data_IF_292173727729
#
_entry.id   IF_292173727729
#
_cell.length_a   1.000
_cell.length_b   1.000
_cell.length_c   1.000
_cell.angle_alpha   90.00
_cell.angle_beta   90.00
_cell.angle_gamma   90.00
#
_symmetry.space_group_name_H-M   'P 1'
#
loop_
_entity.id
_entity.type
_entity.pdbx_description
1 polymer ?
#
# COMPACT_ATOMS: atom_id res chain seq x y z
N UNK A 1 3.08 36.77 -18.23
CA UNK A 1 3.07 38.26 -19.03
C UNK A 1 1.99 38.87 -19.01
N UNK A 2 0.64 38.04 -18.18
CA UNK A 2 -0.46 38.79 -17.66
C UNK A 2 -0.63 40.00 -16.91
N UNK A 3 0.51 39.54 -15.94
CA UNK A 3 0.22 40.27 -14.64
C UNK A 3 0.66 42.13 -14.66
N UNK A 4 1.40 41.97 -15.71
CA UNK A 4 1.64 43.61 -16.02
C UNK A 4 0.87 44.37 -16.63
N UNK A 5 0.26 43.11 -17.84
CA UNK A 5 -0.95 44.44 -18.14
C UNK A 5 -2.23 44.77 -17.53
N UNK A 6 -2.75 44.33 -16.83
CA UNK A 6 -3.35 43.97 -16.18
C UNK A 6 -3.32 45.09 -14.52
N UNK A 7 -1.83 45.60 -14.45
CA UNK A 7 -1.59 46.93 -13.52
C UNK A 7 -1.55 47.92 -14.11
N UNK A 8 -1.14 48.24 -15.63
CA UNK A 8 -1.20 49.30 -16.54
C UNK A 8 -2.95 49.58 -16.60
N UNK A 9 -3.57 48.71 -16.94
CA UNK A 9 -5.15 48.89 -17.40
C UNK A 9 -5.90 49.04 -15.69
N UNK A 10 -5.35 48.70 -14.69
CA UNK A 10 -5.76 49.48 -12.91
C UNK A 10 -5.56 50.72 -12.52
N UNK A 11 -4.31 51.24 -12.85
CA UNK A 11 -4.26 52.28 -13.04
C UNK A 11 -4.36 53.34 -13.79
N UNK A 12 -5.13 52.99 -14.87
CA UNK A 12 -5.59 54.11 -16.09
C UNK A 12 -6.85 54.37 -15.59
N UNK A 13 -7.84 53.13 -14.79
CA UNK A 13 -8.92 53.77 -14.58
C UNK A 13 -9.03 54.05 -13.37
N UNK A 14 -8.18 54.09 -11.90
CA UNK A 14 -8.06 54.94 -11.13
C UNK A 14 -7.82 56.29 -11.52
N UNK A 15 -7.08 56.87 -12.79
CA UNK A 15 -6.62 57.67 -13.02
C UNK A 15 -8.21 59.18 -13.99
N UNK A 16 -8.95 57.75 -14.57
CA UNK A 16 -9.98 58.23 -14.75
C UNK A 16 -10.89 58.45 -13.74
N UNK A 17 -10.92 57.61 -12.95
CA UNK A 17 -11.84 58.01 -11.97
C UNK A 17 -11.52 59.41 -10.91
N UNK A 18 -10.57 59.80 -11.24
CA UNK A 18 -9.59 60.54 -10.59
C UNK A 18 -10.24 62.37 -11.29
N UNK A 19 -10.55 62.07 -12.54
CA UNK A 19 -10.46 63.23 -13.48
C UNK A 19 -12.07 63.58 -13.23
N UNK A 20 -13.15 62.29 -13.52
CA UNK A 20 -14.29 62.11 -13.34
C UNK A 20 -14.62 62.97 -12.23
N UNK A 21 -13.66 62.58 -11.17
CA UNK A 21 -14.20 62.92 -9.77
C UNK A 21 -14.37 64.79 -9.47
N UNK A 22 -13.11 64.91 -10.14
CA UNK A 22 -12.84 66.46 -10.53
C UNK A 22 -13.18 67.18 -11.30
N UNK A 23 -13.78 66.80 -12.98
CA UNK A 23 -14.85 67.28 -13.58
C UNK A 23 -16.15 67.53 -12.94
N UNK A 24 -16.65 66.74 -12.10
CA UNK A 24 -18.16 66.70 -11.49
C UNK A 24 -18.04 68.08 -10.18
N UNK A 25 -17.04 68.37 -9.86
CA UNK A 25 -16.68 68.89 -9.05
C UNK A 25 -16.84 70.77 -9.31
N UNK A 26 -16.18 70.70 -10.61
CA UNK A 26 -15.88 71.56 -11.18
C UNK A 26 -17.01 72.46 -11.80
N UNK A 27 -17.66 70.96 -12.36
CA UNK A 27 -19.05 71.49 -12.81
C UNK A 27 -20.20 71.59 -12.00
N UNK A 28 -20.32 71.56 -10.64
CA UNK A 28 -21.27 71.93 -9.72
C UNK A 28 -20.98 73.08 -9.43
N UNK A 29 -19.40 73.74 -9.65
CA UNK A 29 -18.74 75.10 -9.02
C UNK A 29 -19.41 76.26 -10.01
N UNK A 30 -20.06 75.75 -11.44
CA UNK A 30 -20.04 76.15 -12.67
C UNK A 30 -21.72 76.21 -12.45
N UNK A 31 -22.36 75.58 -11.95
CA UNK A 31 -24.29 75.48 -11.59
C UNK A 31 -24.27 74.51 -13.22
N UNK A 32 -23.57 73.78 -13.67
CA UNK A 32 -23.97 72.72 -15.06
C UNK A 32 -24.65 71.82 -14.46
N UNK A 33 -25.17 71.20 -14.04
CA UNK A 33 -25.63 70.28 -12.95
C UNK A 33 -26.07 69.14 -14.04
N UNK A 34 -26.37 68.83 -15.36
CA UNK A 34 -26.92 67.92 -16.42
C UNK A 34 -25.51 67.12 -16.83
N UNK A 35 -24.62 68.37 -16.89
CA UNK A 35 -23.10 67.85 -17.08
C UNK A 35 -22.25 66.99 -16.35
N UNK A 36 -22.76 67.69 -14.77
CA UNK A 36 -22.41 66.85 -13.52
C UNK A 36 -23.31 65.59 -13.45
N UNK A 37 -24.21 65.62 -13.71
CA UNK A 37 -24.76 64.35 -13.12
C UNK A 37 -24.60 63.12 -14.30
N UNK A 38 -24.11 63.57 -15.76
CA UNK A 38 -23.68 62.69 -16.91
C UNK A 38 -22.15 62.16 -16.49
N UNK A 39 -21.33 62.98 -15.56
CA UNK A 39 -20.15 62.23 -15.30
C UNK A 39 -20.66 61.79 -14.21
N UNK A 40 -21.30 61.79 -13.24
CA UNK A 40 -21.66 60.78 -12.27
C UNK A 40 -21.77 59.42 -12.55
N UNK A 41 -22.82 59.08 -13.44
CA UNK A 41 -23.89 58.15 -14.27
C UNK A 41 -22.34 57.40 -14.92
N UNK A 42 -21.39 58.33 -15.40
CA UNK A 42 -19.92 57.60 -15.52
C UNK A 42 -19.51 56.98 -14.77
N UNK A 43 -19.03 57.86 -13.53
CA UNK A 43 -18.17 57.37 -12.56
C UNK A 43 -18.77 56.01 -11.91
N UNK A 44 -20.34 56.14 -11.70
CA UNK A 44 -20.66 54.73 -11.57
C UNK A 44 -20.75 53.68 -12.38
N UNK A 45 -20.72 53.33 -13.37
CA UNK A 45 -20.63 52.96 -14.34
C UNK A 45 -19.37 52.20 -14.20
N UNK A 46 -18.37 53.07 -14.05
CA UNK A 46 -16.69 52.43 -14.27
C UNK A 46 -16.31 51.76 -13.24
N UNK A 47 -17.12 52.45 -12.21
CA UNK A 47 -16.85 51.68 -10.52
C UNK A 47 -17.90 50.37 -10.66
N UNK A 48 -18.84 50.41 -10.84
CA UNK A 48 -19.41 48.91 -11.09
C UNK A 48 -18.46 47.77 -12.18
N UNK A 49 -18.33 48.77 -13.19
CA UNK A 49 -17.33 47.36 -14.31
C UNK A 49 -15.99 46.98 -13.30
N UNK A 50 -14.98 47.68 -12.94
CA UNK A 50 -14.20 47.60 -11.99
C UNK A 50 -14.29 46.51 -11.15
N UNK A 51 -15.03 46.54 -10.03
CA UNK A 51 -15.77 45.72 -8.80
C UNK A 51 -16.15 44.43 -9.79
N UNK A 52 -16.90 44.42 -10.65
CA UNK A 52 -16.92 42.77 -11.09
C UNK A 52 -16.05 42.45 -11.74
N UNK A 53 -14.69 43.59 -12.82
CA UNK A 53 -13.44 42.56 -12.81
C UNK A 53 -13.13 42.06 -11.90
N UNK A 54 -12.97 42.81 -10.62
CA UNK A 54 -11.75 42.75 -9.41
C UNK A 54 -12.41 40.94 -8.92
N UNK A 55 -14.02 40.81 -9.10
CA UNK A 55 -14.62 40.03 -8.23
C UNK A 55 -14.56 38.74 -9.31
N UNK A 56 -14.33 38.78 -10.53
CA UNK A 56 -14.14 37.79 -11.70
C UNK A 56 -12.64 37.42 -11.54
N UNK A 57 -11.21 38.75 -11.15
CA UNK A 57 -10.23 37.78 -10.77
C UNK A 57 -9.86 37.15 -10.14
N UNK A 58 -10.59 37.45 -8.22
CA UNK A 58 -10.63 37.09 -7.25
C UNK A 58 -11.22 35.58 -7.22
N UNK A 59 -12.05 35.35 -8.34
CA UNK A 59 -12.84 34.25 -8.50
C UNK A 59 -11.99 33.13 -8.85
N UNK A 60 -11.04 33.74 -10.20
CA UNK A 60 -10.02 32.68 -10.86
C UNK A 60 -9.33 32.61 -10.40
N UNK A 61 -8.18 33.63 -9.39
CA UNK A 61 -7.48 33.24 -8.19
C UNK A 61 -7.52 31.97 -7.37
N UNK A 62 -8.60 32.07 -7.00
CA UNK A 62 -9.28 31.10 -6.02
C UNK A 62 -9.24 29.91 -6.58
N UNK A 63 -9.77 29.54 -8.19
CA UNK A 63 -10.22 28.57 -8.69
C UNK A 63 -8.42 27.82 -9.02
N UNK A 64 -7.54 28.72 -9.29
CA UNK A 64 -6.11 28.50 -9.51
C UNK A 64 -5.85 27.74 -8.27
N UNK A 65 -5.77 28.75 -7.39
CA UNK A 65 -4.98 28.16 -6.40
C UNK A 65 -5.42 26.35 -5.70
N UNK A 66 -7.48 26.13 -5.91
CA UNK A 66 -7.53 25.50 -5.76
C UNK A 66 -7.29 23.85 -7.01
N UNK A 67 -6.94 24.15 -7.93
CA UNK A 67 -6.89 23.35 -8.53
C UNK A 67 -5.27 23.33 -8.18
N UNK A 68 -4.12 23.99 -7.92
CA UNK A 68 -2.85 23.78 -7.46
C UNK A 68 -2.67 22.60 -6.58
N UNK A 69 -3.61 22.51 -5.03
CA UNK A 69 -3.81 21.82 -4.25
C UNK A 69 -4.05 20.64 -4.94
N UNK A 70 -5.06 20.41 -5.59
CA UNK A 70 -5.48 19.19 -5.84
C UNK A 70 -4.73 18.42 -7.33
N UNK A 71 -4.41 19.12 -7.55
CA UNK A 71 -2.86 18.57 -8.37
C UNK A 71 -1.78 18.06 -7.81
N UNK A 72 -0.95 18.71 -6.80
CA UNK A 72 -0.31 18.68 -5.73
C UNK A 72 -0.70 17.31 -4.99
N UNK A 73 -1.87 17.12 -4.46
CA UNK A 73 -2.14 16.12 -4.02
C UNK A 73 -2.63 14.67 -4.78
N UNK A 74 -2.89 14.86 -6.13
CA UNK A 74 -2.76 13.58 -7.16
C UNK A 74 -1.79 13.22 -7.71
N UNK A 75 -0.70 14.03 -7.58
CA UNK A 75 0.94 13.65 -7.33
C UNK A 75 1.36 13.00 -6.34
N UNK A 76 1.18 13.67 -5.28
CA UNK A 76 1.63 12.52 -3.83
C UNK A 76 0.66 11.08 -3.66
N UNK A 77 -0.10 11.08 -4.16
CA UNK A 77 -1.33 10.06 -4.01
C UNK A 77 -0.70 8.99 -5.03
N UNK A 78 -0.37 9.17 -6.53
CA UNK A 78 0.94 8.72 -7.48
C UNK A 78 1.58 8.25 -6.70
N UNK A 79 2.75 9.34 -6.68
CA UNK A 79 4.06 8.90 -5.47
C UNK A 79 4.32 7.60 -4.63
N UNK A 80 2.89 7.97 -3.64
CA UNK A 80 2.39 6.81 -2.78
C UNK A 80 2.56 5.80 -3.14
N UNK A 81 1.24 5.56 -4.12
CA UNK A 81 0.92 3.79 -4.83
C UNK A 81 2.55 3.43 -5.42
N UNK A 82 3.22 4.18 -6.04
CA UNK A 82 4.42 3.80 -6.51
C UNK A 82 5.39 2.88 -6.00
N UNK A 83 5.33 4.05 -4.68
CA UNK A 83 6.49 3.45 -3.74
C UNK A 83 5.93 1.92 -2.79
N UNK A 84 4.47 2.16 -2.63
CA UNK A 84 3.65 1.00 -2.34
C UNK A 84 3.57 -0.13 -2.78
N UNK A 85 3.47 0.12 -4.56
CA UNK A 85 3.62 -1.29 -5.32
C UNK A 85 4.94 -1.76 -5.64
N UNK A 86 6.22 -1.01 -5.26
CA UNK A 86 7.52 -1.36 -5.31
C UNK A 86 7.72 -2.37 -3.85
N UNK A 87 7.44 -1.46 -3.04
CA UNK A 87 7.46 -2.43 -1.35
C UNK A 87 6.69 -3.67 -1.52
N UNK A 88 5.26 -3.83 -2.06
CA UNK A 88 4.43 -5.04 -1.73
C UNK A 88 5.28 -5.72 -3.02
N UNK A 89 6.09 -5.54 -4.29
CA UNK A 89 6.56 -6.34 -5.28
C UNK A 89 7.90 -7.02 -4.29
N UNK A 90 8.35 -6.03 -3.81
CA UNK A 90 9.98 -6.64 -3.40
C UNK A 90 9.43 -7.61 -1.79
N UNK A 91 8.38 -7.20 -1.50
CA UNK A 91 8.17 -8.46 -0.57
C UNK A 91 7.63 -9.43 -1.03
N UNK A 92 6.68 -9.61 -1.74
CA UNK A 92 6.39 -11.12 -3.24
C UNK A 92 7.41 -11.36 -3.65
N UNK A 93 8.64 -10.62 -3.85
CA UNK A 93 9.72 -11.43 -4.10
C UNK A 93 10.66 -12.23 -3.22
N UNK A 94 10.84 -12.12 -2.09
CA UNK A 94 11.01 -11.93 -0.79
C UNK A 94 10.78 -13.43 -0.18
N UNK A 95 9.04 -13.44 -0.41
CA UNK A 95 8.41 -14.16 0.55
C UNK A 95 8.91 -15.72 -0.66
N UNK A 96 8.46 -15.29 -2.30
CA UNK A 96 8.58 -16.59 -2.63
C UNK A 96 10.09 -17.26 -2.82
N UNK A 97 11.09 -16.21 -3.19
CA UNK A 97 12.43 -17.04 -2.31
C UNK A 97 12.54 -17.26 -1.49
N UNK A 98 11.77 -17.18 0.03
CA UNK A 98 12.18 -17.95 0.95
C UNK A 98 11.31 -19.36 0.88
N UNK A 99 9.78 -19.13 0.35
CA UNK A 99 9.64 -20.39 -0.14
C UNK A 99 10.76 -21.62 -1.01
N UNK A 100 11.17 -21.46 -2.21
CA UNK A 100 11.96 -22.06 -2.76
C UNK A 100 12.77 -22.45 -2.15
N UNK A 101 13.36 -21.77 -1.27
CA UNK A 101 14.64 -22.10 -0.73
C UNK A 101 14.31 -23.37 0.57
N UNK A 102 13.50 -23.11 0.89
CA UNK A 102 13.09 -23.43 2.21
C UNK A 102 12.42 -25.10 1.23
N UNK A 103 11.43 -25.09 0.04
CA UNK A 103 11.51 -26.39 -0.66
C UNK A 103 12.60 -27.16 -1.28
N UNK A 104 13.58 -26.39 -1.72
CA UNK A 104 14.83 -27.17 -2.31
C UNK A 104 15.18 -27.89 -1.13
N UNK A 105 15.15 -26.95 -0.07
CA UNK A 105 16.26 -27.70 1.03
C UNK A 105 15.52 -29.06 1.29
N UNK A 106 13.94 -28.64 1.29
CA UNK A 106 13.14 -30.21 2.09
C UNK A 106 13.69 -31.08 1.01
N UNK A 107 13.42 -30.77 -0.26
CA UNK A 107 13.87 -31.59 -1.34
C UNK A 107 15.05 -32.39 -0.80
N UNK A 108 16.09 -31.87 -1.12
CA UNK A 108 17.73 -32.11 -0.42
C UNK A 108 17.74 -33.06 0.45
N UNK A 109 17.26 -32.89 1.91
CA UNK A 109 16.97 -33.22 3.01
C UNK A 109 15.90 -34.69 3.02
N UNK A 110 14.69 -34.52 2.32
CA UNK A 110 14.11 -36.39 1.93
C UNK A 110 14.79 -36.98 1.28
N UNK A 111 15.51 -36.57 0.29
CA UNK A 111 16.38 -37.62 -0.39
C UNK A 111 17.58 -38.28 0.44
N UNK A 112 17.97 -37.66 1.11
CA UNK A 112 18.95 -37.73 2.40
C UNK A 112 18.74 -38.95 2.95
N UNK A 113 17.40 -38.35 3.78
CA UNK A 113 17.18 -38.67 4.24
C UNK A 113 16.00 -40.44 4.57
N UNK A 114 15.84 -40.31 2.96
CA UNK A 114 15.55 -41.50 2.43
C UNK A 114 16.40 -42.60 2.51
N UNK A 115 17.65 -42.12 1.43
CA UNK A 115 19.00 -42.82 1.39
C UNK A 115 19.45 -43.56 3.33
N UNK A 116 19.26 -42.41 4.13
CA UNK A 116 19.44 -43.36 5.39
C UNK A 116 18.74 -44.33 6.00
N UNK A 117 17.14 -43.97 5.89
CA UNK A 117 16.11 -44.99 6.22
C UNK A 117 16.78 -46.34 5.37
N UNK A 118 16.53 -46.38 4.37
CA UNK A 118 17.27 -47.55 3.27
C UNK A 118 18.18 -48.33 3.98
N UNK A 119 19.37 -47.35 4.35
CA UNK A 119 20.61 -48.00 5.16
C UNK A 119 20.41 -48.18 6.20
N UNK A 120 19.82 -47.69 7.37
CA UNK A 120 19.91 -48.06 8.23
C UNK A 120 18.85 -48.83 8.96
N UNK A 121 17.24 -49.06 8.65
CA UNK A 121 16.12 -49.22 8.98
C UNK A 121 16.66 -50.88 8.73
N UNK A 122 16.25 -51.14 10.26
CA UNK A 122 16.60 -52.97 10.71
C UNK A 122 15.59 -53.75 10.73
N UNK A 123 15.46 -55.11 10.23
CA UNK A 123 16.27 -56.09 10.13
C UNK A 123 17.05 -55.79 8.40
N UNK A 124 18.12 -55.54 8.53
CA UNK A 124 18.79 -55.40 6.89
C UNK A 124 18.46 -56.72 6.32
N UNK A 125 18.51 -57.63 6.66
CA UNK A 125 18.46 -59.20 6.16
C UNK A 125 17.43 -59.49 6.88
N UNK A 126 16.42 -61.00 6.27
CA UNK A 126 15.80 -61.91 6.72
C UNK A 126 16.44 -62.51 7.75
N UNK A 127 15.13 -62.97 8.86
CA UNK A 127 15.91 -63.63 9.59
C UNK A 127 14.63 -64.93 9.28
N UNK A 128 15.31 -66.16 8.91
CA UNK A 128 14.52 -67.38 8.50
C UNK A 128 13.84 -68.00 9.80
N UNK A 129 13.26 -68.92 9.22
CA UNK A 129 12.33 -69.73 10.33
C UNK A 129 13.31 -70.62 10.11
N UNK A 130 12.63 -71.71 11.78
CA UNK A 130 13.79 -73.32 12.27
C UNK A 130 13.14 -73.71 11.19
N UNK A 131 11.87 -74.21 10.46
CA UNK A 131 11.20 -74.86 9.85
C UNK A 131 11.77 -74.77 8.16
N UNK A 132 12.14 -73.62 7.75
CA UNK A 132 13.25 -73.17 6.49
C UNK A 132 14.37 -74.02 6.28
N UNK A 133 14.94 -73.52 7.48
CA UNK A 133 16.50 -73.93 8.26
C UNK A 133 16.64 -75.47 8.00
N UNK A 134 15.16 -76.58 8.50
CA UNK A 134 15.60 -77.67 9.04
C UNK A 134 15.07 -78.03 7.53
N UNK A 135 14.22 -77.68 6.64
CA UNK A 135 13.63 -78.28 5.09
C UNK A 135 15.26 -78.17 4.56
N UNK A 136 15.91 -77.11 4.71
CA UNK A 136 17.02 -77.24 3.51
C UNK A 136 18.45 -77.93 3.96
N UNK A 137 18.11 -78.30 5.43
CA UNK A 137 18.80 -79.65 5.72
C UNK A 137 18.54 -80.51 6.01
N UNK A 138 17.60 -80.92 5.69
CA UNK A 138 16.86 -82.21 5.06
C UNK A 138 17.30 -82.12 3.45
N UNK A 139 17.37 -81.29 3.07
CA UNK A 139 17.46 -81.03 1.21
C UNK A 139 18.27 -81.51 1.06
N UNK A 140 20.09 -80.79 1.97
CA UNK A 140 20.90 -81.44 1.64
C UNK A 140 21.11 -82.62 2.08
N UNK A 141 20.54 -83.39 3.17
CA UNK A 141 21.43 -84.69 3.37
C UNK A 141 20.51 -85.47 2.30
N UNK A 142 19.70 -85.52 2.38
CA UNK A 142 18.46 -86.14 1.25
C UNK A 142 20.20 -86.34 -0.40
N UNK A 143 20.40 -84.81 -0.76
CA UNK A 143 21.21 -84.65 -1.75
C UNK A 143 22.16 -86.08 -1.69
N UNK A 144 22.45 -85.75 -0.65
CA UNK A 144 24.09 -86.64 -0.11
C UNK A 144 23.88 -88.07 -0.11
N UNK A 145 23.00 -88.27 0.04
CA UNK A 145 22.35 -89.69 0.16
C UNK A 145 21.85 -90.22 -1.66
N UNK A 146 22.05 -89.39 -2.23
CA UNK A 146 21.67 -89.16 -3.91
C UNK A 146 20.21 -89.19 -4.11
N UNK A 147 19.37 -89.32 -2.77
CA UNK A 147 18.18 -89.40 -3.51
C UNK A 147 17.42 -88.43 -3.92
N UNK A 148 17.77 -87.70 -5.52
CA UNK A 148 17.45 -86.65 -6.00
C UNK A 148 16.00 -86.27 -6.06
N UNK A 149 15.07 -86.77 -6.08
CA UNK A 149 13.76 -87.13 -6.50
C UNK A 149 12.99 -86.69 -5.06
N UNK A 150 13.71 -87.13 -3.91
CA UNK A 150 12.96 -86.54 -2.71
C UNK A 150 13.70 -85.13 -2.73
N UNK A 151 15.04 -85.03 -3.06
CA UNK A 151 16.05 -83.55 -2.52
C UNK A 151 14.95 -82.60 -3.39
N UNK A 152 14.60 -82.63 -4.66
CA UNK A 152 13.70 -81.79 -5.39
C UNK A 152 12.58 -81.31 -5.10
N UNK A 153 11.56 -82.50 -4.62
CA UNK A 153 10.18 -81.92 -3.85
C UNK A 153 10.86 -81.16 -2.47
N UNK A 154 11.57 -81.61 -1.15
CA UNK A 154 11.84 -81.10 -0.46
C UNK A 154 12.10 -79.07 -0.92
N UNK A 155 13.31 -79.08 -1.61
CA UNK A 155 13.52 -77.92 -2.50
C UNK A 155 12.65 -77.49 -2.59
N UNK A 156 11.72 -77.41 -3.68
CA UNK A 156 10.97 -76.65 -4.20
C UNK A 156 9.50 -76.44 -3.08
N UNK A 157 9.73 -77.22 -1.51
CA UNK A 157 8.71 -76.70 -0.40
C UNK A 157 9.43 -75.48 0.12
N UNK A 158 11.30 -75.78 0.42
CA UNK A 158 11.71 -74.74 1.16
C UNK A 158 11.78 -73.77 0.30
N UNK A 159 11.81 -73.68 -1.03
CA UNK A 159 12.02 -72.07 -1.99
C UNK A 159 10.66 -71.84 -1.96
N UNK A 160 9.40 -72.29 -1.57
CA UNK A 160 8.00 -71.64 -1.29
C UNK A 160 8.30 -70.92 0.01
N UNK A 161 8.27 -71.20 0.86
CA UNK A 161 8.73 -70.58 2.30
C UNK A 161 9.37 -69.62 2.74
N UNK A 162 10.80 -70.21 1.91
CA UNK A 162 11.77 -68.72 1.90
C UNK A 162 10.97 -67.68 0.99
N UNK A 163 10.49 -67.43 -0.34
CA UNK A 163 10.21 -66.75 -0.78
C UNK A 163 9.00 -66.40 0.15
N UNK A 164 8.17 -66.55 0.97
CA UNK A 164 6.98 -66.10 1.34
C UNK A 164 7.77 -65.60 2.83
N UNK A 165 8.37 -66.43 3.48
CA UNK A 165 9.11 -65.02 4.41
C UNK A 165 9.69 -64.28 4.02
N UNK A 166 10.57 -64.23 3.05
CA UNK A 166 11.51 -63.00 2.56
C UNK A 166 10.57 -61.30 2.18
N UNK A 167 9.21 -62.30 1.57
CA UNK A 167 8.39 -61.30 0.99
C UNK A 167 7.60 -60.19 2.50
N UNK A 168 7.77 -61.37 3.69
CA UNK A 168 6.75 -60.83 4.69
C UNK A 168 7.78 -59.74 5.43
N UNK A 169 9.12 -60.12 5.47
CA UNK A 169 9.93 -59.35 6.17
C UNK A 169 10.21 -57.88 5.15
N UNK A 170 10.29 -58.10 3.98
CA UNK A 170 10.30 -56.96 2.79
C UNK A 170 9.01 -56.23 3.16
N UNK A 171 8.29 -56.45 3.07
CA UNK A 171 6.81 -55.86 3.59
C UNK A 171 7.15 -55.21 4.99
N UNK A 172 7.18 -55.27 5.97
CA UNK A 172 7.09 -55.61 7.20
C UNK A 172 8.40 -53.87 7.43
N UNK A 173 9.60 -54.40 6.74
CA UNK A 173 10.43 -53.39 6.11
C UNK A 173 10.15 -51.77 5.95
N UNK A 174 9.63 -52.33 4.66
CA UNK A 174 9.13 -51.12 3.53
C UNK A 174 8.19 -50.41 4.55
N UNK A 175 6.95 -50.83 5.33
CA UNK A 175 5.80 -50.73 5.98
C UNK A 175 6.75 -49.49 7.14
N UNK A 176 8.32 -50.01 8.10
CA UNK A 176 8.67 -49.19 8.88
C UNK A 176 9.23 -47.84 8.19
N UNK A 177 10.05 -48.24 7.10
CA UNK A 177 10.54 -47.18 6.55
C UNK A 177 9.39 -46.28 6.02
N UNK A 178 8.05 -46.15 5.33
CA UNK A 178 7.42 -45.71 5.09
C UNK A 178 6.69 -44.83 6.50
N UNK A 179 6.45 -45.04 7.08
CA UNK A 179 5.96 -44.88 8.37
C UNK A 179 6.67 -43.32 8.98
N UNK A 180 8.20 -43.75 9.39
CA UNK A 180 9.48 -43.08 9.26
C UNK A 180 9.68 -42.03 8.18
N UNK A 181 9.45 -42.03 6.98
CA UNK A 181 9.78 -41.07 5.59
C UNK A 181 7.77 -40.37 6.06
N UNK A 182 7.06 -40.78 6.10
CA UNK A 182 5.46 -39.70 6.59
C UNK A 182 5.89 -39.21 7.82
N UNK A 183 6.24 -39.30 8.82
CA UNK A 183 6.96 -38.69 9.83
C UNK A 183 7.86 -37.25 9.52
N UNK A 184 8.73 -37.99 9.10
CA UNK A 184 9.38 -36.82 8.42
C UNK A 184 8.86 -35.76 7.26
N UNK A 185 7.81 -36.23 6.50
CA UNK A 185 7.41 -35.47 5.10
C UNK A 185 6.47 -34.50 6.57
N UNK A 186 5.78 -34.93 7.71
CA UNK A 186 4.80 -34.43 8.30
C UNK A 186 5.76 -32.86 9.15
N UNK A 187 6.64 -33.20 9.21
CA UNK A 187 7.88 -32.05 9.86
C UNK A 187 8.15 -31.11 8.84
N UNK A 188 8.54 -31.60 7.67
CA UNK A 188 8.52 -30.62 6.80
C UNK A 188 7.16 -29.51 6.64
N UNK A 189 6.09 -30.13 6.09
CA UNK A 189 4.38 -29.72 6.14
C UNK A 189 4.40 -28.41 7.13
N UNK A 190 4.76 -28.70 8.56
CA UNK A 190 4.48 -27.83 9.57
C UNK A 190 5.72 -26.78 9.48
N UNK A 191 6.78 -26.89 9.07
CA UNK A 191 7.46 -25.76 9.04
C UNK A 191 7.21 -25.46 7.71
N UNK A 192 6.85 -25.79 6.53
CA UNK A 192 6.26 -25.16 5.08
C UNK A 192 4.97 -24.08 5.85
N UNK A 193 4.56 -25.38 5.99
CA UNK A 193 2.64 -23.97 7.13
C UNK A 193 3.43 -22.83 8.01
N UNK A 194 4.15 -23.34 9.10
CA UNK A 194 4.49 -22.15 9.99
C UNK A 194 5.19 -20.76 8.72
N UNK A 195 6.07 -20.97 7.85
CA UNK A 195 6.56 -19.92 6.71
C UNK A 195 5.56 -19.45 6.30
N UNK A 196 4.35 -20.40 5.74
CA UNK A 196 3.43 -19.71 5.27
C UNK A 196 2.44 -18.46 6.08
N UNK A 197 2.46 -19.14 7.15
CA UNK A 197 1.54 -17.78 8.11
C UNK A 197 2.36 -16.79 8.32
N UNK A 198 3.48 -16.78 8.51
CA UNK A 198 4.61 -16.15 8.95
C UNK A 198 4.58 -14.66 7.82
N UNK A 199 4.19 -15.45 6.07
CA UNK A 199 4.42 -14.80 4.90
C UNK A 199 3.10 -13.98 4.84
N UNK A 200 2.00 -14.46 5.27
CA UNK A 200 0.75 -14.27 5.66
C UNK A 200 -0.18 -12.54 6.58
N UNK A 201 0.94 -13.13 7.64
CA UNK A 201 0.94 -12.09 8.60
C UNK A 201 1.62 -10.94 8.02
N UNK A 202 2.58 -10.90 7.63
CA UNK A 202 3.61 -9.48 6.93
C UNK A 202 2.74 -9.34 5.65
N UNK A 203 1.82 -9.82 4.92
CA UNK A 203 1.56 -9.37 4.11
C UNK A 203 0.06 -8.23 4.71
N UNK A 204 -0.89 -8.96 5.34
CA UNK A 204 -1.65 -8.11 6.33
C UNK A 204 -1.05 -6.83 6.81
N UNK A 205 0.09 -7.13 7.72
CA UNK A 205 0.42 -5.95 8.20
C UNK A 205 1.28 -4.92 7.37
N UNK A 206 2.08 -4.82 6.45
CA UNK A 206 1.72 -3.76 4.95
C UNK A 206 0.48 -3.31 4.83
N UNK A 207 -0.05 -4.45 4.43
CA UNK A 207 -1.78 -4.08 3.71
C UNK A 207 -2.05 -2.70 4.84
N UNK A 208 -2.14 -2.67 6.34
CA UNK A 208 -2.52 -2.28 6.87
C UNK A 208 -1.83 -0.88 7.04
N UNK A 209 -0.38 -0.80 7.25
CA UNK A 209 0.21 0.02 7.40
C UNK A 209 -0.32 0.88 6.11
N UNK A 210 -0.13 0.34 4.51
CA UNK A 210 -0.64 1.32 3.32
C UNK A 210 -1.73 2.05 3.73
N UNK A 211 -2.96 1.35 4.59
CA UNK A 211 -4.43 1.72 4.98
C UNK A 211 -3.97 3.20 5.55
N UNK A 212 -3.35 3.12 6.99
CA UNK A 212 -3.17 3.52 7.68
C UNK A 212 -2.27 5.52 7.26
N UNK A 213 -1.04 4.97 6.47
CA UNK A 213 -0.71 6.46 5.77
C UNK A 213 -1.39 6.98 4.75
N UNK A 214 -2.21 5.86 3.88
CA UNK A 214 -2.94 6.93 3.39
C UNK A 214 -4.15 7.50 3.95
N UNK A 215 -4.39 7.07 5.22
CA UNK A 215 -5.66 7.77 6.15
C UNK A 215 -4.73 8.80 6.16
N UNK A 216 -3.82 8.92 6.99
CA UNK A 216 -2.99 9.91 7.20
C UNK A 216 -2.94 11.40 6.06
N UNK A 217 -2.59 10.84 4.72
CA UNK A 217 -2.48 11.57 3.69
C UNK A 217 -3.22 12.37 3.32
N UNK A 218 -5.04 11.08 3.67
CA UNK A 218 -6.09 12.28 3.05
C UNK A 218 -6.31 13.04 4.22
N UNK A 219 -5.89 12.86 5.44
CA UNK A 219 -6.42 13.91 6.61
C UNK A 219 -5.35 15.49 6.20
N UNK A 220 -4.53 15.00 5.70
CA UNK A 220 -3.58 15.89 5.72
C UNK A 220 -4.39 16.97 4.53
N UNK A 221 -4.04 16.48 3.29
CA UNK A 221 -4.97 17.02 2.28
C UNK A 221 -6.36 17.78 2.88
N UNK A 222 -7.15 17.53 3.12
CA UNK A 222 -8.65 17.80 3.91
C UNK A 222 -8.30 18.90 4.70
N UNK A 223 -7.31 18.45 6.18
CA UNK A 223 -7.21 19.91 6.62
C UNK A 223 -6.34 21.25 5.58
N UNK A 224 -5.50 20.87 5.10
CA UNK A 224 -5.08 21.94 4.26
C UNK A 224 -5.92 22.58 2.88
N UNK A 225 -6.92 21.70 2.49
CA UNK A 225 -8.19 22.28 1.60
C UNK A 225 -9.19 23.19 2.33
N UNK A 226 -9.68 22.38 3.61
CA UNK A 226 -10.39 23.04 4.87
C UNK A 226 -9.93 24.30 5.12
N UNK A 227 -8.46 24.73 5.12
CA UNK A 227 -8.10 25.88 5.25
C UNK A 227 -7.91 27.12 4.48
N UNK A 228 -7.83 26.46 3.19
CA UNK A 228 -7.47 27.24 1.90
C UNK A 228 -9.35 27.83 2.07
N UNK A 229 -10.54 26.81 1.50
CA UNK A 229 -11.83 27.38 1.80
C UNK A 229 -12.04 28.53 2.96
N UNK A 230 -11.47 28.41 3.70
CA UNK A 230 -11.86 29.33 5.02
C UNK A 230 -11.41 30.64 5.08
N UNK A 231 -9.97 30.65 4.16
CA UNK A 231 -9.56 31.94 4.18
C UNK A 231 -9.91 32.87 2.64
N UNK A 232 -10.69 31.39 1.67
CA UNK A 232 -10.86 32.18 0.57
C UNK A 232 -12.55 33.17 0.60
N UNK A 233 -13.28 31.92 1.93
CA UNK A 233 -14.29 32.69 2.52
C UNK A 233 -14.25 34.09 3.05
N UNK A 234 -13.35 34.57 3.97
CA UNK A 234 -12.75 35.54 4.62
C UNK A 234 -12.58 36.76 3.71
N UNK A 235 -11.57 36.19 2.66
CA UNK A 235 -11.32 37.09 1.33
C UNK A 235 -12.82 37.53 0.58
N UNK A 236 -14.01 36.99 0.50
CA UNK A 236 -15.16 37.02 0.09
C UNK A 236 -15.53 37.77 0.60
N UNK A 237 -15.79 37.61 1.94
CA UNK A 237 -16.43 38.62 2.90
C UNK A 237 -15.90 39.87 3.00
N UNK A 238 -14.99 39.93 2.97
CA UNK A 238 -13.82 41.57 3.27
C UNK A 238 -13.92 42.12 1.86
N UNK A 239 -14.59 41.43 0.89
CA UNK A 239 -14.66 42.34 -0.98
C UNK A 239 -15.76 42.59 -0.77
N UNK A 240 -16.74 41.96 -0.19
CA UNK A 240 -18.38 42.26 -0.11
C UNK A 240 -18.80 43.15 1.06
N UNK A 241 -17.63 43.38 1.82
CA UNK A 241 -18.31 44.42 2.68
C UNK A 241 -17.47 45.65 2.66
N UNK A 242 -17.03 45.87 1.59
CA UNK A 242 -15.47 46.80 1.57
C UNK A 242 -15.92 47.10 0.04
N UNK A 243 -17.22 47.28 -0.81
CA UNK A 243 -16.93 47.56 -2.16
C UNK A 243 -16.66 49.52 -2.42
N UNK A 244 -15.84 49.29 -3.40
CA UNK A 244 -15.53 51.07 -3.83
C UNK A 244 -16.82 51.93 -4.38
N UNK A 245 -18.15 51.48 -4.22
CA UNK A 245 -19.12 52.12 -4.11
C UNK A 245 -19.48 52.66 -2.56
N UNK A 246 -18.65 52.31 -1.70
CA UNK A 246 -18.94 53.66 -0.20
C UNK A 246 -18.33 54.83 -0.60
N UNK A 247 -19.20 55.73 -0.78
CA UNK A 247 -18.67 57.01 -0.48
C UNK A 247 -17.64 57.60 0.81
N UNK A 248 -16.59 58.11 0.05
CA UNK A 248 -15.48 58.17 0.78
C UNK A 248 -15.97 59.46 1.84
N UNK A 249 -16.62 59.32 3.26
CA UNK A 249 -17.42 59.91 3.81
C UNK A 249 -17.83 59.13 5.21
N UNK A 250 -16.87 59.14 6.20
CA UNK A 250 -16.65 58.75 7.44
C UNK A 250 -16.11 58.05 7.91
N UNK A 251 -14.65 58.77 8.81
CA UNK A 251 -13.92 58.52 9.66
C UNK A 251 -14.16 57.64 10.29
N UNK A 252 -13.74 56.54 10.54
CA UNK A 252 -13.91 55.03 11.35
C UNK A 252 -12.90 55.49 12.63
N UNK A 253 -12.84 56.21 13.59
CA UNK A 253 -12.41 56.21 14.82
C UNK A 253 -11.68 55.24 15.15
N UNK A 254 -10.37 55.17 15.11
CA UNK A 254 -9.38 53.61 15.90
C UNK A 254 -10.28 53.31 17.24
N UNK A 255 -10.35 52.46 17.73
CA UNK A 255 -10.56 51.83 19.15
C UNK A 255 -9.20 51.76 19.92
N UNK A 256 -9.57 52.33 21.35
CA UNK A 256 -8.15 52.20 21.70
C UNK A 256 -7.16 50.70 21.99
N UNK A 257 -6.42 50.77 21.67
CA UNK A 257 -5.37 49.54 22.55
C UNK A 257 -5.59 48.88 23.99
N UNK A 258 -6.47 47.83 24.12
CA UNK A 258 -6.84 47.40 25.10
C UNK A 258 -5.51 46.37 25.46
N UNK A 259 -4.99 46.31 26.38
CA UNK A 259 -4.45 45.18 27.71
C UNK A 259 -3.46 44.52 27.15
N UNK A 260 -1.95 44.34 27.84
CA UNK A 260 -1.15 44.06 28.49
C UNK A 260 -1.91 42.81 28.97
N UNK A 261 -1.18 41.74 28.47
CA UNK A 261 -1.59 40.33 29.11
C UNK A 261 -0.20 40.15 29.93
N UNK A 262 -0.14 40.31 31.44
CA UNK A 262 0.96 39.97 32.55
C UNK A 262 1.51 38.30 32.37
N UNK A 263 2.23 37.85 32.30
CA UNK A 263 3.55 36.61 32.57
C UNK A 263 2.78 36.31 33.78
N UNK A 264 2.04 35.38 34.53
CA UNK A 264 2.42 34.73 35.18
C UNK A 264 3.12 33.71 35.21
N UNK A 265 4.17 33.51 35.69
CA UNK A 265 4.77 32.49 36.16
C UNK A 265 4.68 31.46 37.60
N UNK A 266 4.48 30.42 37.49
CA UNK A 266 4.80 29.25 38.59
C UNK A 266 4.26 27.62 37.93
#
# INVERSE_FOLDING_TARGET
>A
MDMESAEIDAHTVQDFVEVLEKHILDCEKRGQYEEAELARSRLEQLRQHEEERRRTDLRKQQMTERLAIEQAHANEINEFNEIWDRKSAEFEAHAANLQNQLADRHRAEHQAQVEKLRRDTEPRTPRWSKDLLNLRKIQETLAKMKKYVEAEKTKCQADKVEASEHAMWKQKRETRIGALEEQFCHKQQLEMGGLIKRIQSGREEQRQARKTELERMLQRYNNVKSQLETQQRIIQQRVERFPLTAPSGTSVSRPPSAGQRQVIAS
#
